data_IF_155752009263
#
_entry.id   IF_155752009263
#
_cell.length_a   1.000
_cell.length_b   1.000
_cell.length_c   1.000
_cell.angle_alpha   90.00
_cell.angle_beta   90.00
_cell.angle_gamma   90.00
#
_symmetry.space_group_name_H-M   'P 1'
#
loop_
_entity.id
_entity.type
_entity.pdbx_description
1 polymer ?
#
# COMPACT_ATOMS: atom_id res chain seq x y z
N UNK A 1 -15.68 3.94 7.34
CA UNK A 1 -15.72 3.00 5.70
C UNK A 1 -14.03 2.79 5.48
N UNK A 2 -13.32 1.76 5.54
CA UNK A 2 -11.78 1.73 4.84
C UNK A 2 -12.00 2.01 3.09
N UNK A 3 -10.65 3.02 2.95
CA UNK A 3 -10.99 2.86 1.66
C UNK A 3 -11.29 1.86 0.94
N UNK A 4 -12.07 1.98 -0.51
CA UNK A 4 -12.08 1.26 -1.62
C UNK A 4 -10.67 1.28 -2.44
N UNK A 5 -9.87 0.30 -3.40
CA UNK A 5 -9.30 0.60 -4.24
C UNK A 5 -9.65 -0.09 -5.73
N UNK A 6 -10.26 -0.66 -5.63
CA UNK A 6 -11.09 -1.72 -6.54
C UNK A 6 -11.31 -0.96 -8.09
N UNK A 7 -12.30 0.23 -8.25
CA UNK A 7 -12.04 0.99 -9.27
C UNK A 7 -10.15 1.58 -10.38
N UNK A 8 -9.67 1.75 -9.39
CA UNK A 8 -8.52 2.44 -9.47
C UNK A 8 -7.54 0.99 -9.61
N UNK A 9 -7.11 0.04 -9.31
CA UNK A 9 -7.25 -1.25 -9.40
C UNK A 9 -7.83 -1.91 -11.37
N UNK A 10 -9.14 -2.07 -11.33
CA UNK A 10 -9.60 -2.31 -12.65
C UNK A 10 -8.86 -1.55 -13.58
N UNK A 11 -8.68 0.06 -13.50
CA UNK A 11 -7.98 0.84 -14.43
C UNK A 11 -6.59 0.38 -14.26
N UNK A 12 -6.39 0.06 -13.53
CA UNK A 12 -4.15 -0.50 -13.63
C UNK A 12 -4.28 -1.88 -14.41
N UNK A 13 -5.31 -2.67 -14.69
CA UNK A 13 -5.16 -3.91 -14.78
C UNK A 13 -5.60 -3.61 -16.50
N UNK A 14 -6.28 -2.54 -16.95
CA UNK A 14 -6.82 -1.92 -17.68
C UNK A 14 -8.48 -3.08 -17.95
N UNK A 15 -8.96 -3.44 -17.16
CA UNK A 15 -9.98 -4.03 -17.01
C UNK A 15 -11.43 -3.35 -17.47
N UNK A 16 -11.96 -3.30 -18.50
CA UNK A 16 -12.78 -1.92 -18.69
C UNK A 16 -14.62 -2.90 -18.88
N UNK A 17 -14.83 -4.12 -18.35
CA UNK A 17 -15.94 -4.96 -18.35
C UNK A 17 -16.37 -5.08 -16.70
N UNK A 18 -17.46 -5.31 -16.59
CA UNK A 18 -18.07 -5.78 -15.17
C UNK A 18 -18.94 -7.23 -15.07
N UNK A 19 -17.57 -8.00 -14.37
CA UNK A 19 -18.17 -9.06 -14.09
C UNK A 19 -17.78 -9.92 -13.26
N UNK A 20 -18.69 -10.52 -12.30
CA UNK A 20 -18.73 -10.70 -10.75
C UNK A 20 -17.62 -11.63 -10.47
N UNK A 21 -17.08 -12.73 -11.33
CA UNK A 21 -16.19 -13.51 -10.81
C UNK A 21 -14.38 -12.68 -11.24
N UNK A 22 -14.46 -11.61 -11.98
CA UNK A 22 -13.14 -10.53 -12.13
C UNK A 22 -13.27 -10.08 -10.65
N UNK A 23 -14.63 -9.50 -10.22
CA UNK A 23 -14.51 -8.76 -9.34
C UNK A 23 -14.42 -9.49 -7.89
N UNK A 24 -14.73 -10.63 -7.61
CA UNK A 24 -14.10 -11.29 -6.60
C UNK A 24 -12.83 -11.69 -6.41
N UNK A 25 -12.39 -11.83 -7.86
CA UNK A 25 -10.66 -12.12 -8.16
C UNK A 25 -10.19 -10.73 -7.23
N UNK A 26 -10.52 -9.43 -7.60
CA UNK A 26 -9.76 -7.94 -7.07
C UNK A 26 -10.19 -8.06 -5.62
N UNK A 27 -11.15 -8.99 -5.32
CA UNK A 27 -11.57 -8.14 -3.55
C UNK A 27 -10.78 -9.38 -3.14
N UNK A 28 -10.51 -10.55 -3.19
CA UNK A 28 -9.44 -11.09 -2.74
C UNK A 28 -8.25 -10.77 -2.77
N UNK A 29 -7.86 -10.23 -3.60
CA UNK A 29 -6.30 -9.55 -3.70
C UNK A 29 -6.23 -8.46 -3.04
N UNK A 30 -7.04 -7.58 -2.57
CA UNK A 30 -7.53 -6.39 -2.15
C UNK A 30 -7.87 -6.83 -0.51
N UNK A 31 -8.13 -8.13 -0.31
CA UNK A 31 -8.35 -8.31 1.46
C UNK A 31 -7.18 -8.37 2.18
N UNK A 32 -5.83 -8.26 2.00
CA UNK A 32 -4.74 -8.77 2.51
C UNK A 32 -3.99 -7.42 2.10
N UNK A 33 -4.24 -7.10 0.90
CA UNK A 33 -3.07 -6.22 -0.07
C UNK A 33 -2.81 -5.10 1.08
N UNK A 34 -3.64 -4.36 1.86
CA UNK A 34 -3.47 -2.94 2.55
C UNK A 34 -2.53 -3.36 3.59
N UNK A 35 -2.98 -4.65 4.21
CA UNK A 35 -2.29 -4.86 5.94
C UNK A 35 -0.55 -5.51 5.42
N UNK A 36 -0.72 -6.24 4.32
CA UNK A 36 0.65 -6.55 3.96
C UNK A 36 1.32 -5.54 3.73
N UNK A 37 1.29 -4.24 2.81
CA UNK A 37 1.59 -3.33 2.28
C UNK A 37 2.11 -2.49 3.73
N UNK A 38 1.59 -2.30 4.40
CA UNK A 38 1.44 -1.02 5.94
C UNK A 38 2.33 -1.85 6.69
N UNK A 39 1.91 -2.84 7.26
CA UNK A 39 3.15 -3.83 8.06
C UNK A 39 4.46 -3.46 7.24
N UNK A 40 5.04 -3.95 5.85
CA UNK A 40 6.25 -3.80 5.37
C UNK A 40 6.74 -2.36 5.08
N UNK A 41 6.26 -1.59 5.08
CA UNK A 41 6.65 -0.37 4.85
C UNK A 41 6.61 0.21 6.60
N UNK A 42 6.12 0.00 7.71
CA UNK A 42 6.15 0.22 9.11
C UNK A 42 5.12 1.76 9.30
N UNK A 43 4.14 1.70 8.18
CA UNK A 43 2.91 2.46 8.46
C UNK A 43 2.22 2.74 9.49
N UNK A 44 2.39 4.34 10.23
CA UNK A 44 1.68 4.14 11.71
C UNK A 44 -0.16 4.07 10.98
N UNK A 45 -0.61 3.65 11.78
CA UNK A 45 -2.59 3.32 11.60
C UNK A 45 -2.70 3.91 12.75
N UNK A 46 -3.18 4.90 12.59
CA UNK A 46 -3.96 5.55 13.64
C UNK A 46 -5.13 5.17 14.47
N UNK A 47 -5.89 5.71 15.84
CA UNK A 47 -6.48 4.78 16.36
C UNK A 47 -7.83 5.32 15.72
N UNK A 48 -8.72 4.03 15.37
CA UNK A 48 -9.98 3.90 14.61
C UNK A 48 -9.66 4.32 12.95
N UNK A 49 -8.52 3.80 12.67
CA UNK A 49 -8.07 3.93 11.05
C UNK A 49 -7.87 2.25 10.67
N UNK A 50 -7.77 2.17 9.27
CA UNK A 50 -7.62 1.08 8.77
C UNK A 50 -6.03 1.14 8.21
N UNK A 51 -5.69 -0.28 7.95
CA UNK A 51 -4.51 0.00 7.11
C UNK A 51 -4.90 0.47 5.20
N UNK A 52 -5.60 0.23 4.75
CA UNK A 52 -6.23 1.14 3.59
C UNK A 52 -6.49 2.49 3.94
N UNK A 53 -6.85 2.98 4.57
CA UNK A 53 -7.20 4.36 5.44
C UNK A 53 -6.04 5.41 5.19
N UNK A 54 -5.14 4.34 6.10
CA UNK A 54 -3.42 4.81 6.47
C UNK A 54 -2.85 4.98 5.10
N UNK A 55 -3.21 3.99 4.29
CA UNK A 55 -2.33 4.21 2.72
C UNK A 55 -2.99 5.03 1.78
N UNK A 56 -4.15 5.10 1.78
CA UNK A 56 -4.68 6.46 0.77
C UNK A 56 -4.43 7.70 1.41
N UNK A 57 -3.85 8.04 2.78
CA UNK A 57 -3.38 9.09 2.86
C UNK A 57 -1.80 9.35 2.85
N UNK A 58 -1.48 7.94 2.47
CA UNK A 58 0.12 7.83 1.77
C UNK A 58 0.12 7.96 0.79
N UNK A 59 0.52 9.01 -0.53
CA UNK A 59 0.84 8.81 -1.79
C UNK A 59 1.74 7.30 -2.20
N UNK A 60 2.53 7.41 -1.62
CA UNK A 60 3.75 6.69 -2.31
C UNK A 60 3.92 5.17 -1.34
N UNK A 61 2.70 4.93 -0.58
CA UNK A 61 2.08 3.61 0.28
C UNK A 61 1.17 3.39 -0.54
N UNK A 62 0.31 4.28 -1.53
CA UNK A 62 -0.84 4.03 -2.29
C UNK A 62 -0.14 3.50 -3.61
N UNK A 63 0.82 4.17 -3.89
CA UNK A 63 1.05 3.66 -5.40
C UNK A 63 2.20 2.47 -5.39
N UNK A 64 2.54 2.14 -3.95
CA UNK A 64 3.68 0.79 -3.89
C UNK A 64 1.95 -0.35 -3.70
N UNK A 65 0.74 -0.13 -3.19
CA UNK A 65 -0.46 -0.74 -2.64
C UNK A 65 -0.82 -1.59 -4.24
N UNK A 66 -0.79 -0.36 -5.37
CA UNK A 66 -1.61 -0.50 -6.64
C UNK A 66 -0.67 -1.34 -7.50
N UNK A 67 0.95 -1.23 -7.52
CA UNK A 67 1.29 -1.67 -7.65
C UNK A 67 1.79 -3.54 -7.39
N UNK A 68 1.43 -3.50 -6.32
CA UNK A 68 1.55 -4.85 -5.55
C UNK A 68 0.62 -5.62 -5.87
N UNK A 69 -0.64 -5.00 -6.31
CA UNK A 69 -2.07 -5.64 -6.65
C UNK A 69 -1.69 -6.12 -8.19
N UNK A 70 -1.25 -4.99 -8.75
CA UNK A 70 -1.09 -5.77 -10.12
C UNK A 70 -0.45 -7.06 -9.94
N UNK A 71 0.93 -6.90 -9.68
CA UNK A 71 1.66 -8.10 -9.44
C UNK A 71 1.14 -9.49 -8.99
N UNK A 72 0.27 -9.09 -7.95
CA UNK A 72 -0.36 -10.39 -7.57
C UNK A 72 -1.32 -10.82 -8.61
N UNK A 73 -2.12 -10.13 -9.44
CA UNK A 73 -2.94 -10.28 -10.24
C UNK A 73 -2.12 -11.38 -11.20
N UNK A 74 -0.77 -11.31 -11.36
CA UNK A 74 -0.35 -12.08 -12.24
C UNK A 74 0.50 -13.48 -11.50
N UNK A 75 0.48 -13.39 -10.14
CA UNK A 75 1.00 -14.08 -9.70
C UNK A 75 2.72 -14.30 -9.43
N UNK A 76 3.06 -12.58 -9.34
CA UNK A 76 4.19 -12.26 -9.36
C UNK A 76 4.72 -11.55 -8.42
N UNK A 77 4.16 -11.78 -7.40
CA UNK A 77 4.52 -10.98 -5.64
C UNK A 77 6.28 -10.89 -5.15
N UNK A 78 6.95 -12.08 -5.71
CA UNK A 78 8.16 -12.07 -5.63
C UNK A 78 9.03 -11.54 -6.55
N UNK A 79 8.92 -11.30 -7.35
CA UNK A 79 9.07 -9.99 -8.57
C UNK A 79 9.08 -8.97 -8.23
N UNK A 80 7.58 -7.86 -7.91
CA UNK A 80 7.62 -7.23 -7.18
C UNK A 80 8.65 -7.01 -5.87
N UNK A 81 8.87 -7.85 -4.74
CA UNK A 81 9.75 -7.28 -3.84
C UNK A 81 10.89 -7.14 -4.68
N UNK A 82 11.59 -7.72 -5.17
CA UNK A 82 12.70 -7.22 -6.21
C UNK A 82 12.96 -5.71 -7.01
N UNK A 83 11.53 -5.65 -7.41
CA UNK A 83 11.66 -4.29 -7.95
C UNK A 83 11.65 -3.50 -7.34
N UNK A 84 10.84 -3.25 -6.07
CA UNK A 84 10.34 -2.43 -5.33
C UNK A 84 11.31 -1.94 -3.92
N UNK A 85 12.64 -3.07 -3.83
CA UNK A 85 13.01 -2.85 -2.64
C UNK A 85 13.61 -1.46 -2.06
N UNK A 86 14.16 -0.93 -3.35
CA UNK A 86 14.80 0.31 -2.97
C UNK A 86 13.51 1.60 -2.25
N UNK A 87 12.23 1.50 -3.07
CA UNK A 87 11.00 2.22 -2.61
C UNK A 87 10.50 2.06 -1.33
N UNK A 88 10.46 0.59 -1.26
CA UNK A 88 10.16 0.21 0.29
C UNK A 88 11.45 0.76 1.37
N UNK A 89 12.37 0.91 1.20
CA UNK A 89 13.86 1.46 2.20
C UNK A 89 13.42 3.02 2.23
N UNK A 90 13.09 3.66 1.27
CA UNK A 90 13.21 5.19 1.11
C UNK A 90 12.00 5.40 1.46
N UNK A 91 10.73 4.76 1.83
CA UNK A 91 9.48 5.38 2.76
C UNK A 91 9.94 4.93 3.70
N UNK A 92 10.57 3.68 4.13
CA UNK A 92 10.67 2.80 5.99
C UNK A 92 11.29 4.15 6.47
N UNK A 93 12.41 4.61 6.08
CA UNK A 93 13.37 5.35 5.85
C UNK A 93 12.75 6.60 5.76
N UNK A 94 12.23 7.32 5.40
CA UNK A 94 11.49 8.52 5.62
C UNK A 94 10.26 8.87 6.81
N UNK A 95 9.46 7.26 7.21
CA UNK A 95 8.35 7.51 7.93
C UNK A 95 9.76 7.36 9.40
N UNK A 96 10.93 6.53 9.25
CA UNK A 96 11.07 6.70 10.76
C UNK A 96 11.92 8.55 10.95
N UNK A 97 12.07 8.58 9.85
CA UNK A 97 12.93 10.19 10.77
C UNK A 97 11.72 11.49 10.40
N UNK A 98 10.25 10.78 10.07
CA UNK A 98 9.47 11.19 10.69
C UNK A 98 8.40 11.57 12.10
N UNK A 99 8.71 10.34 12.18
CA UNK A 99 8.65 9.61 13.21
C UNK A 99 9.93 10.18 14.91
N UNK A 100 10.60 10.36 14.34
CA UNK A 100 11.95 10.61 14.98
C UNK A 100 11.96 12.67 14.91
N UNK A 101 11.03 12.85 14.26
CA UNK A 101 11.21 14.34 14.27
C UNK A 101 10.21 15.33 15.30
N UNK A 102 8.99 14.28 14.91
CA UNK A 102 7.83 14.47 15.83
C UNK A 102 8.07 13.70 17.38
N UNK A 103 8.82 12.76 17.51
CA UNK A 103 9.34 12.38 19.21
C UNK A 103 10.22 13.68 19.69
N UNK A 104 10.35 14.97 19.39
CA UNK A 104 11.16 15.73 19.89
C UNK A 104 12.79 16.01 19.03
N UNK A 105 12.77 15.01 18.33
CA UNK A 105 13.91 15.22 17.46
C UNK A 105 15.58 15.36 18.08
N UNK A 106 16.20 16.37 17.49
CA UNK A 106 18.04 16.52 18.29
C UNK A 106 17.62 17.65 18.44
N UNK A 107 17.57 18.06 19.92
CA UNK A 107 17.81 18.90 20.78
C UNK A 107 18.91 19.75 20.09
N UNK A 108 19.08 21.03 19.54
CA UNK A 108 19.99 21.33 19.05
C UNK A 108 20.41 22.95 20.42
N UNK A 109 21.76 22.39 20.16
CA UNK A 109 22.33 23.15 21.76
C UNK A 109 22.29 25.13 21.56
#
# INVERSE_FOLDING_TARGET
MAHDFTDELKRKLNITWNDAATDARIADILAQAPDIIATRLGLPIPEGSTASDAIAADPEAHALLISYCYYAWNHAEDAFWQSYLMDVYTIQNRLAVDAFLEGGGFDAP
#
